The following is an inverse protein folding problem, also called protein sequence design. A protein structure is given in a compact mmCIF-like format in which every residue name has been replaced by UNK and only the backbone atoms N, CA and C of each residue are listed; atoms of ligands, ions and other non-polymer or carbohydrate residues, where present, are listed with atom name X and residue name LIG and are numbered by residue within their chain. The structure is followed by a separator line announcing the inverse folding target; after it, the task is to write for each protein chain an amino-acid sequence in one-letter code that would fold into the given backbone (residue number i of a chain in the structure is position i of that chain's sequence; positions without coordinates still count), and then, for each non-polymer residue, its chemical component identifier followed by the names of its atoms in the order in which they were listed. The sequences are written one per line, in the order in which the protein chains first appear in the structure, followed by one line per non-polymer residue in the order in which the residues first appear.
data_IF_350829255762
#
_entry.id   IF_350829255762
#
_cell.length_a   1.000
_cell.length_b   1.000
_cell.length_c   1.000
_cell.angle_alpha   90.00
_cell.angle_beta   90.00
_cell.angle_gamma   90.00
#
_symmetry.space_group_name_H-M   'P 1'
#
loop_
_entity.id
_entity.type
_entity.pdbx_description
1 polymer ?
#
# COMPACT_ATOMS: atom_id res chain seq x y z
N UNK A 1 -3.36 -3.36 4.14
CA UNK A 1 -1.60 -2.76 4.98
C UNK A 1 -1.45 -1.61 4.91
N UNK A 2 -0.35 -1.06 5.06
CA UNK A 2 0.48 0.12 4.66
C UNK A 2 1.82 0.02 5.42
N UNK A 3 2.48 0.93 4.59
CA UNK A 3 3.92 0.98 4.70
C UNK A 3 4.06 2.72 5.16
N UNK A 4 5.49 2.85 6.27
CA UNK A 4 5.18 4.45 6.56
C UNK A 4 6.41 4.65 5.61
N UNK A 5 6.53 5.57 4.94
CA UNK A 5 7.20 6.75 3.74
C UNK A 5 8.45 7.52 4.64
N UNK A 6 9.17 7.87 4.89
CA UNK A 6 9.78 8.84 5.58
C UNK A 6 10.84 9.53 4.91
N UNK A 7 9.28 11.40 4.39
CA UNK A 7 10.19 12.25 3.37
C UNK A 7 10.61 13.53 4.32
N UNK A 8 10.72 13.45 5.87
CA UNK A 8 10.88 14.22 6.19
C UNK A 8 10.01 15.29 6.22
N UNK A 9 10.41 16.82 5.51
CA UNK A 9 9.58 17.77 5.38
C UNK A 9 9.48 18.28 3.65
N UNK A 10 10.25 17.44 3.24
CA UNK A 10 10.40 17.74 1.65
C UNK A 10 9.23 17.10 0.97
N UNK A 11 9.24 17.78 -0.45
CA UNK A 11 8.02 17.03 -1.23
C UNK A 11 8.54 16.37 -2.77
N UNK A 12 7.40 15.03 -2.91
CA UNK A 12 7.72 14.62 -3.62
C UNK A 12 6.50 14.05 -4.30
N UNK A 13 6.71 13.71 -5.90
CA UNK A 13 5.40 13.08 -6.81
C UNK A 13 5.18 11.17 -5.88
N UNK A 14 4.75 11.04 -6.03
CA UNK A 14 4.76 9.15 -5.69
C UNK A 14 4.49 8.57 -7.65
N UNK A 15 5.69 7.92 -7.84
CA UNK A 15 5.63 7.46 -9.51
C UNK A 15 5.52 6.29 -9.42
N UNK A 16 5.88 5.49 -8.23
CA UNK A 16 4.87 3.98 -8.44
C UNK A 16 4.99 3.08 -7.35
N UNK A 17 4.11 2.13 -7.20
CA UNK A 17 4.08 1.17 -5.69
C UNK A 17 4.08 -0.27 -6.53
N UNK A 18 5.01 -0.58 -5.52
CA UNK A 18 4.93 -2.25 -5.54
C UNK A 18 4.48 -3.55 -4.73
N UNK A 19 3.75 -4.59 -5.01
CA UNK A 19 3.51 -5.60 -4.14
C UNK A 19 3.73 -6.29 -4.82
N UNK A 20 4.48 -7.10 -3.56
CA UNK A 20 5.18 -8.19 -3.90
C UNK A 20 3.77 -9.51 -2.74
N UNK A 21 3.31 -9.96 -3.78
CA UNK A 21 2.20 -11.51 -3.20
C UNK A 21 3.19 -12.48 -3.34
N UNK A 22 2.82 -13.64 -2.54
CA UNK A 22 3.34 -15.16 -2.36
C UNK A 22 2.59 -15.84 -3.02
N UNK A 23 1.52 -15.22 -3.60
CA UNK A 23 0.63 -16.11 -4.06
C UNK A 23 -1.06 -16.27 -3.54
N UNK A 24 -1.88 -16.47 -4.32
CA UNK A 24 -3.27 -16.56 -4.34
C UNK A 24 -4.10 -17.65 -4.54
N UNK A 25 -5.06 -17.86 -3.77
CA UNK A 25 -6.18 -19.21 -3.86
C UNK A 25 -7.29 -19.08 -3.64
N UNK A 26 -8.12 -19.41 -4.59
CA UNK A 26 -10.06 -19.57 -4.39
C UNK A 26 -10.95 -18.72 -4.70
N UNK A 27 -10.15 -16.86 -5.51
CA UNK A 27 -10.64 -16.25 -6.32
C UNK A 27 -9.54 -16.45 -7.46
N UNK A 28 -10.14 -15.53 -8.42
CA UNK A 28 -9.75 -15.95 -9.91
C UNK A 28 -8.34 -14.14 -10.19
N UNK A 29 -8.99 -13.19 -9.39
CA UNK A 29 -8.82 -11.80 -9.53
C UNK A 29 -8.70 -11.00 -8.20
N UNK A 30 -7.60 -10.31 -7.59
CA UNK A 30 -7.87 -9.57 -6.97
C UNK A 30 -7.70 -8.67 -6.58
N UNK A 31 -9.04 -7.95 -6.67
CA UNK A 31 -9.60 -5.87 -6.64
C UNK A 31 -8.63 -5.59 -5.59
N UNK A 32 -7.82 -4.13 -5.65
CA UNK A 32 -7.49 -3.68 -4.74
C UNK A 32 -7.85 -2.41 -4.79
N UNK A 33 -7.07 -1.58 -3.76
CA UNK A 33 -6.67 -0.40 -4.12
C UNK A 33 -5.85 0.30 -3.15
N UNK A 34 -5.14 1.47 -3.26
CA UNK A 34 -4.04 2.22 -2.78
C UNK A 34 -5.32 3.43 -2.17
N UNK A 35 -4.41 3.89 -0.72
CA UNK A 35 -4.64 5.20 -0.28
C UNK A 35 -3.48 5.54 0.24
N UNK A 36 -3.20 6.91 0.15
CA UNK A 36 -2.16 7.65 1.19
C UNK A 36 -2.40 8.37 2.08
N UNK A 37 -1.99 8.02 3.20
CA UNK A 37 -2.58 9.18 4.48
C UNK A 37 -0.84 10.06 4.88
N UNK A 38 -1.52 10.80 5.03
CA UNK A 38 -0.67 11.97 6.11
C UNK A 38 -0.20 11.16 7.30
N UNK A 39 1.14 11.54 7.62
CA UNK A 39 1.69 10.83 9.12
C UNK A 39 2.33 12.39 9.54
N UNK A 40 2.15 12.21 11.03
CA UNK A 40 2.91 13.57 11.85
C UNK A 40 3.92 12.23 13.24
N UNK A 41 5.07 12.34 12.90
CA UNK A 41 5.37 10.73 13.59
C UNK A 41 5.06 9.53 13.21
N UNK A 42 5.00 8.78 14.28
CA UNK A 42 3.55 7.71 14.36
C UNK A 42 2.39 7.76 13.81
N UNK A 43 1.90 8.61 13.98
CA UNK A 43 0.30 8.96 14.05
C UNK A 43 0.28 8.93 12.26
N UNK A 44 -1.11 7.96 11.88
CA UNK A 44 -1.67 8.35 10.94
C UNK A 44 -3.00 9.66 11.00
N UNK A 45 -2.89 10.59 10.08
CA UNK A 45 -3.58 11.31 9.78
C UNK A 45 -4.71 11.04 8.79
N UNK A 46 -5.55 12.32 7.88
CA UNK A 46 -6.43 12.13 7.31
C UNK A 46 -5.51 11.13 5.53
N UNK A 47 -6.93 10.49 5.34
CA UNK A 47 -6.53 10.20 3.93
C UNK A 47 -6.19 11.16 2.75
N UNK A 48 -5.38 11.62 2.06
CA UNK A 48 -5.02 12.71 0.99
C UNK A 48 -5.54 12.22 -0.18
N UNK A 49 -5.78 11.18 -0.66
CA UNK A 49 -6.48 10.76 -1.69
C UNK A 49 -8.32 10.79 -1.61
N UNK A 50 -8.66 12.02 -2.56
CA UNK A 50 -10.33 12.17 -2.94
C UNK A 50 -10.86 11.10 -3.52
N UNK A 51 -10.25 10.25 -4.36
CA UNK A 51 -10.42 9.10 -5.24
C UNK A 51 -8.99 8.20 -4.89
N UNK A 52 -9.59 6.83 -4.52
CA UNK A 52 -8.21 5.80 -4.49
C UNK A 52 -7.86 5.50 -5.60
N UNK A 53 -7.01 4.19 -5.46
CA UNK A 53 -6.12 4.48 -6.55
C UNK A 53 -6.81 3.10 -6.96
N UNK A 54 -7.48 2.16 -7.96
CA UNK A 54 -7.80 0.58 -8.07
C UNK A 54 -6.58 0.10 -9.01
N UNK A 55 -6.38 -1.08 -8.45
CA UNK A 55 -5.51 -2.01 -9.64
C UNK A 55 -6.22 -3.82 -9.16
N UNK A 56 -5.72 -4.67 -10.04
CA UNK A 56 -6.31 -6.10 -10.22
C UNK A 56 -5.22 -6.50 -10.38
N UNK A 57 -5.09 -7.53 -9.67
CA UNK A 57 -4.08 -8.83 -9.61
C UNK A 57 -4.59 -10.28 -9.88
N UNK A 58 -4.47 -11.17 -11.35
CA UNK A 58 -5.30 -11.93 -11.41
C UNK A 58 -3.85 -13.07 -10.43
N UNK A 59 -4.72 -13.86 -10.07
CA UNK A 59 -4.21 -15.19 -8.56
C UNK A 59 -3.36 -15.77 -9.97
N UNK A 60 -3.22 -16.07 -11.48
CA UNK A 60 -1.90 -16.54 -11.98
C UNK A 60 -0.98 -15.62 -12.30
N UNK A 61 -0.87 -14.55 -11.39
CA UNK A 61 0.02 -13.73 -11.31
C UNK A 61 0.75 -13.51 -9.97
N UNK A 62 0.10 -13.68 -8.86
CA UNK A 62 -0.39 -13.31 -7.73
C UNK A 62 0.86 -13.82 -6.82
N UNK A 63 2.10 -14.12 -7.74
CA UNK A 63 3.58 -15.18 -6.91
C UNK A 63 4.78 -13.88 -8.16
N UNK A 64 4.28 -12.94 -8.75
CA UNK A 64 5.15 -12.40 -9.61
C UNK A 64 4.93 -10.48 -8.77
N UNK A 65 5.75 -9.65 -9.17
CA UNK A 65 5.27 -8.26 -8.65
C UNK A 65 5.05 -7.63 -9.37
N UNK A 66 3.73 -7.20 -8.42
CA UNK A 66 2.71 -6.30 -9.32
C UNK A 66 3.08 -4.99 -9.35
N UNK A 67 3.04 -4.01 -10.31
CA UNK A 67 3.75 -2.95 -10.00
C UNK A 67 2.65 -1.77 -11.06
N UNK A 68 2.33 -0.86 -10.02
CA UNK A 68 0.88 0.11 -10.15
C UNK A 68 1.92 1.81 -10.42
N UNK A 69 1.80 1.94 -11.79
CA UNK A 69 2.46 3.31 -11.93
C UNK A 69 1.05 4.78 -11.51
N UNK A 70 1.37 5.36 -10.87
CA UNK A 70 1.17 6.15 -10.31
C UNK A 70 1.14 7.43 -10.89
N UNK A 71 2.34 7.98 -11.48
CA UNK A 71 2.30 9.38 -12.65
C UNK A 71 0.66 9.38 -13.12
N UNK A 72 -0.13 9.07 -13.84
CA UNK A 72 -1.40 9.66 -14.36
C UNK A 72 -2.38 10.17 -13.31
N UNK A 73 -2.16 9.68 -11.99
CA UNK A 73 -2.52 10.45 -10.98
C UNK A 73 -1.55 11.58 -10.28
N UNK A 74 -0.71 12.39 -10.32
CA UNK A 74 0.14 13.63 -10.20
C UNK A 74 -0.66 13.57 -8.83
N UNK A 75 0.20 12.28 -8.05
CA UNK A 75 -0.32 12.32 -6.36
C UNK A 75 1.28 12.84 -5.38
N UNK A 76 1.03 14.27 -5.38
CA UNK A 76 2.16 14.79 -4.44
C UNK A 76 1.71 14.61 -2.95
N UNK A 77 2.92 14.52 -2.26
CA UNK A 77 3.18 14.19 -1.01
C UNK A 77 3.69 15.25 -0.31
N UNK A 78 3.58 15.60 1.12
CA UNK A 78 4.43 16.98 2.01
C UNK A 78 4.66 16.07 3.09
N UNK A 79 5.81 15.81 3.42
CA UNK A 79 6.54 14.68 4.60
C UNK A 79 6.19 13.62 4.66
N UNK A 80 6.54 12.57 5.95
CA UNK A 80 6.41 11.62 6.34
C UNK A 80 4.82 10.79 5.94
N UNK A 81 4.73 9.96 5.14
CA UNK A 81 3.13 9.56 4.65
C UNK A 81 3.36 8.28 4.80
N UNK A 82 1.76 7.28 4.71
CA UNK A 82 1.59 5.91 4.97
C UNK A 82 1.17 5.84 3.65
N UNK A 83 1.55 4.85 2.68
CA UNK A 83 0.69 4.18 1.62
C UNK A 83 0.41 3.18 2.20
N UNK A 84 -0.82 3.00 1.72
CA UNK A 84 -1.99 1.71 1.97
C UNK A 84 -2.70 0.70 1.01
N UNK A 85 -2.12 -0.99 1.02
CA UNK A 85 -3.01 -1.50 0.18
C UNK A 85 -3.97 -2.24 0.94
N UNK A 86 -5.34 -1.63 0.16
CA UNK A 86 -6.67 -2.54 0.67
C UNK A 86 -7.33 -4.07 -0.24
N UNK A 87 -7.28 -4.96 -0.08
CA UNK A 87 -8.09 -6.23 -0.62
C UNK A 87 -9.53 -5.86 -0.75
N UNK A 88 -10.36 -5.46 -1.82
CA UNK A 88 -11.68 -5.42 -2.05
C UNK A 88 -12.65 -6.38 -2.70
N UNK A 89 -11.59 -7.56 -2.65
CA UNK A 89 -12.18 -8.87 -3.12
C UNK A 89 -13.05 -9.63 -1.98
N UNK A 90 -14.61 -10.06 -2.08
CA UNK A 90 -15.17 -10.80 -1.41
C UNK A 90 -14.62 -12.13 -1.34
N UNK A 91 -13.74 -12.59 -0.59
CA UNK A 91 -12.94 -14.04 -0.32
C UNK A 91 -13.89 -14.92 0.30
N UNK A 92 -14.51 -16.04 -0.78
CA UNK A 92 -15.68 -16.99 0.07
C UNK A 92 -14.04 -18.13 1.23
N UNK A 93 -15.46 -18.77 1.94
CA UNK A 93 -14.70 -19.91 2.41
C UNK A 93 -13.23 -20.48 2.09
N UNK A 94 -12.30 -20.57 2.55
CA UNK A 94 -10.94 -21.20 2.57
C UNK A 94 -10.26 -20.30 1.23
N UNK A 95 -10.75 -19.58 0.98
CA UNK A 95 -9.20 -18.38 0.05
C UNK A 95 -8.90 -18.03 0.60
N UNK A 96 -7.55 -17.01 0.21
CA UNK A 96 -6.45 -17.26 1.08
C UNK A 96 -5.52 -15.95 -0.35
N UNK A 97 -4.91 -15.04 0.15
CA UNK A 97 -3.45 -14.48 -0.30
C UNK A 97 -2.94 -14.54 0.59
N UNK A 98 -1.37 -14.42 -0.11
CA UNK A 98 0.22 -14.40 0.72
C UNK A 98 0.79 -13.03 0.37
N UNK A 99 1.36 -12.45 1.09
CA UNK A 99 2.27 -11.92 0.93
C UNK A 99 3.87 -11.59 1.37
N UNK A 100 4.61 -11.30 0.51
CA UNK A 100 5.80 -11.71 0.84
C UNK A 100 6.81 -11.13 2.23
N UNK A 101 7.35 -11.52 3.27
CA UNK A 101 7.68 -11.27 4.10
C UNK A 101 8.93 -10.08 3.73
N UNK A 102 8.94 -9.12 4.51
CA UNK A 102 9.99 -7.85 4.56
C UNK A 102 10.80 -7.94 6.05
N UNK A 103 11.79 -8.34 5.89
CA UNK A 103 12.44 -8.83 7.36
C UNK A 103 12.87 -7.13 7.53
N UNK A 104 12.96 -6.41 9.38
CA UNK A 104 13.31 -5.46 9.91
C UNK A 104 12.07 -4.57 9.42
N UNK A 105 11.21 -4.65 8.69
CA UNK A 105 10.27 -3.77 8.11
C UNK A 105 9.21 -3.47 9.18
N UNK A 106 8.56 -2.48 9.16
CA UNK A 106 7.37 -2.22 9.99
C UNK A 106 6.03 -1.84 9.24
N UNK A 107 5.11 -2.43 9.80
CA UNK A 107 3.55 -2.37 8.81
C UNK A 107 2.41 -1.72 9.45
N UNK A 108 1.86 -1.33 8.88
CA UNK A 108 0.19 -0.62 9.90
C UNK A 108 -0.87 -1.56 8.97
N UNK A 109 -1.48 -2.07 9.88
CA UNK A 109 -3.04 -2.95 9.85
C UNK A 109 -4.08 -2.19 10.20
N UNK A 110 -5.00 -2.65 9.29
CA UNK A 110 -6.43 -2.55 10.20
C UNK A 110 -7.39 -3.31 9.77
N UNK A 111 -8.05 -3.72 10.55
CA UNK A 111 -9.20 -5.06 9.81
C UNK A 111 -10.69 -4.39 8.86
N UNK A 112 -11.20 -2.62 9.24
CA UNK A 112 -11.48 -2.33 7.88
C UNK A 112 -11.60 -0.66 8.06
N UNK A 113 -11.91 -0.21 6.75
CA UNK A 113 -11.09 1.43 7.03
C UNK A 113 -11.77 2.43 7.54
N UNK A 114 -12.48 2.14 8.56
CA UNK A 114 -13.15 3.13 10.16
C UNK A 114 -12.32 2.22 10.89
N UNK A 115 -11.74 1.04 11.16
CA UNK A 115 -10.54 0.91 11.92
C UNK A 115 -9.58 1.61 12.71
N UNK A 116 -9.08 1.87 13.57
CA UNK A 116 -7.74 2.10 13.91
C UNK A 116 -6.68 1.67 13.50
N UNK A 117 -5.70 2.09 12.83
CA UNK A 117 -4.53 1.44 12.78
C UNK A 117 -3.70 0.73 13.66
N UNK A 118 -3.15 -0.31 13.60
CA UNK A 118 -2.01 -1.23 14.38
C UNK A 118 -0.86 -1.52 13.64
N UNK A 119 0.11 -0.86 14.41
CA UNK A 119 1.60 -1.22 13.96
C UNK A 119 1.93 -2.87 14.67
N UNK A 120 2.15 -3.17 13.40
CA UNK A 120 3.15 -4.60 13.61
C UNK A 120 4.64 -5.03 12.97
N UNK A 121 5.18 -5.45 14.06
CA UNK A 121 6.63 -6.04 13.78
C UNK A 121 6.68 -6.89 12.86
N UNK A 122 6.23 -6.68 11.59
CA UNK A 122 6.09 -7.91 10.73
C UNK A 122 6.32 -7.17 9.48
N UNK A 123 7.16 -7.29 8.62
CA UNK A 123 7.06 -5.78 7.53
C UNK A 123 6.54 -7.08 6.32
N UNK A 124 5.91 -6.61 5.34
CA UNK A 124 5.32 -7.25 3.84
C UNK A 124 5.92 -5.90 2.73
N UNK A 125 6.06 -7.17 1.98
CA UNK A 125 6.61 -6.58 0.47
C UNK A 125 6.24 -5.64 0.06
N UNK A 126 6.04 -4.51 0.23
CA UNK A 126 5.12 -3.18 -0.11
C UNK A 126 6.69 -2.64 -0.61
N UNK A 127 6.62 -1.61 -1.58
CA UNK A 127 7.93 -0.84 -2.19
C UNK A 127 6.53 0.52 -2.85
N UNK A 128 7.49 1.58 -2.84
CA UNK A 128 7.27 3.14 -3.41
C UNK A 128 8.00 3.77 -3.98
N UNK A 129 8.48 4.30 -4.97
CA UNK A 129 9.03 5.06 -5.75
C UNK A 129 8.74 6.72 -5.56
N UNK A 130 9.34 7.85 -5.16
CA UNK A 130 8.68 8.87 -5.12
C UNK A 130 10.58 9.76 -5.81
N UNK A 131 9.44 10.44 -6.48
CA UNK A 131 10.03 11.43 -6.91
C UNK A 131 10.19 12.61 -6.19
N UNK A 132 11.19 13.26 -5.46
CA UNK A 132 11.60 14.04 -4.42
C UNK A 132 12.07 15.67 -5.19
N UNK A 133 11.28 16.50 -5.13
CA UNK A 133 11.63 17.97 -5.28
C UNK A 133 12.65 18.12 -4.69
N UNK A 134 13.91 19.05 -5.74
CA UNK A 134 14.62 19.59 -5.10
C UNK A 134 14.81 21.04 -4.15
N UNK A 135 15.62 20.52 -3.37
CA UNK A 135 15.27 22.48 -1.91
C UNK A 135 15.29 23.74 -3.01
#
# INVERSE_FOLDING_TARGET
MGVKCKLGELRGELQRVRLNLAGCKGVDTLHMRINVYAMRGDRIRKNLLAEPVYFSVPASEADKTTTVDLRPYEIFVRGDFLISVENLTHMPAGAKYWIRARLLARTYTRDTSQAPWKMRKAGVGLSVDVLVEPE
#
